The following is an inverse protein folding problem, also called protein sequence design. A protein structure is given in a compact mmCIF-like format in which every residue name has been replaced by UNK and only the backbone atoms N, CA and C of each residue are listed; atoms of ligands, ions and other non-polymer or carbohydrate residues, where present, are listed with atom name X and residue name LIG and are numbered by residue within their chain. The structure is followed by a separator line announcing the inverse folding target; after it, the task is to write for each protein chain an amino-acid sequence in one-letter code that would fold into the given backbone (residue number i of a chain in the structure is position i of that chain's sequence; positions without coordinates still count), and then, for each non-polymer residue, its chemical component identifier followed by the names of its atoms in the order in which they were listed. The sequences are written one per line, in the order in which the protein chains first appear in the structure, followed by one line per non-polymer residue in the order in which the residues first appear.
data_IF_518269996705
#
_entry.id   IF_518269996705
#
_cell.length_a   1.000
_cell.length_b   1.000
_cell.length_c   1.000
_cell.angle_alpha   90.00
_cell.angle_beta   90.00
_cell.angle_gamma   90.00
#
_symmetry.space_group_name_H-M   'P 1'
#
loop_
_entity.id
_entity.type
_entity.pdbx_description
1 polymer ?
#
# COMPACT_ATOMS: atom_id res chain seq x y z
N UNK A 1 31.88 -10.06 8.51
CA UNK A 1 30.81 -9.28 8.51
C UNK A 1 29.14 -9.59 8.75
N UNK A 2 28.44 -8.99 9.41
CA UNK A 2 27.29 -9.16 9.87
C UNK A 2 26.23 -8.95 8.64
N UNK A 3 25.86 -10.28 8.66
CA UNK A 3 24.37 -10.66 7.63
C UNK A 3 23.78 -9.87 8.25
N UNK A 4 22.82 -9.10 6.95
CA UNK A 4 22.19 -8.45 7.53
C UNK A 4 20.68 -9.36 7.41
N UNK A 5 20.13 -8.96 8.51
CA UNK A 5 18.46 -9.64 8.20
C UNK A 5 18.00 -9.13 6.67
N UNK A 6 16.66 -10.22 6.33
CA UNK A 6 16.06 -9.71 5.41
C UNK A 6 14.57 -9.19 6.30
N UNK A 7 14.09 -8.18 5.53
CA UNK A 7 12.36 -7.90 5.47
C UNK A 7 11.81 -7.61 4.56
N UNK A 8 10.53 -8.47 4.73
CA UNK A 8 9.62 -8.11 3.61
C UNK A 8 8.50 -7.37 4.17
N UNK A 9 8.06 -6.13 3.15
CA UNK A 9 7.04 -5.15 4.04
C UNK A 9 5.70 -5.83 3.48
N UNK A 10 4.67 -5.95 3.91
CA UNK A 10 2.97 -5.92 3.54
C UNK A 10 2.68 -5.16 4.33
N UNK A 11 1.65 -4.58 3.03
CA UNK A 11 0.95 -3.13 3.63
C UNK A 11 -0.69 -3.85 2.72
N UNK A 12 -1.88 -3.29 4.03
CA UNK A 12 -2.93 -3.57 4.03
C UNK A 12 -3.60 -2.18 3.33
N UNK A 13 -3.71 -1.83 2.05
CA UNK A 13 -4.02 -0.64 1.56
C UNK A 13 -5.40 -0.43 2.10
N UNK A 14 -6.44 -1.44 2.29
CA UNK A 14 -7.74 -0.61 3.11
C UNK A 14 -7.74 -0.21 4.61
N UNK A 15 -6.67 -0.82 5.05
CA UNK A 15 -6.13 -0.15 6.45
C UNK A 15 -5.58 0.99 6.76
N UNK A 16 -4.88 0.93 5.96
CA UNK A 16 -4.05 2.27 5.72
C UNK A 16 -4.75 3.40 5.19
N UNK A 17 -5.51 3.51 3.94
CA UNK A 17 -6.13 4.29 3.89
C UNK A 17 -7.48 5.31 4.70
N UNK A 18 -8.21 4.22 5.59
CA UNK A 18 -8.87 4.40 6.53
C UNK A 18 -7.71 5.26 7.83
N UNK A 19 -7.18 4.46 7.89
CA UNK A 19 -5.40 5.18 8.90
C UNK A 19 -5.26 6.43 8.54
N UNK A 20 -5.28 6.98 7.75
CA UNK A 20 -4.32 8.03 7.02
C UNK A 20 -6.03 8.89 6.42
N UNK A 21 -7.06 8.49 6.25
CA UNK A 21 -8.16 9.39 6.24
C UNK A 21 -8.48 10.04 7.53
N UNK A 22 -8.81 8.87 9.08
CA UNK A 22 -8.60 9.24 10.33
C UNK A 22 -7.82 10.81 10.83
N UNK A 23 -6.68 10.70 10.32
CA UNK A 23 -5.42 12.11 10.28
C UNK A 23 -6.21 13.11 9.80
N UNK A 24 -7.09 13.45 9.03
CA UNK A 24 -8.11 14.51 9.00
C UNK A 24 -6.83 15.56 7.62
N UNK A 25 -5.69 14.69 7.10
CA UNK A 25 -4.51 15.68 6.93
C UNK A 25 -4.52 15.50 4.81
N UNK A 26 -4.90 15.33 4.40
CA UNK A 26 -4.90 14.94 2.67
C UNK A 26 -4.12 14.93 2.27
N UNK A 27 -2.91 15.82 2.44
CA UNK A 27 -1.37 15.47 2.06
C UNK A 27 -1.14 13.90 2.56
N UNK A 28 -1.40 13.09 3.13
CA UNK A 28 -1.07 12.35 3.46
C UNK A 28 -1.62 11.03 2.76
N UNK A 29 -2.48 11.42 1.74
CA UNK A 29 -3.58 10.55 1.04
C UNK A 29 -2.45 10.03 -0.20
N UNK A 30 -1.08 10.95 -0.91
CA UNK A 30 -0.36 10.97 -1.65
C UNK A 30 1.17 9.85 -0.80
N UNK A 31 0.97 9.57 0.16
CA UNK A 31 1.56 8.65 0.72
C UNK A 31 3.04 7.75 -0.03
N UNK A 32 4.05 8.32 0.34
CA UNK A 32 5.45 7.53 -0.34
C UNK A 32 5.40 6.41 0.39
N UNK A 33 5.18 5.14 0.17
CA UNK A 33 4.61 3.44 1.06
C UNK A 33 6.95 3.43 0.50
N UNK A 34 7.31 3.59 -0.47
CA UNK A 34 8.46 2.89 -0.41
C UNK A 34 9.85 3.92 0.64
N UNK A 35 9.26 5.42 0.71
CA UNK A 35 10.28 6.50 1.58
C UNK A 35 9.59 6.20 3.04
N UNK A 36 8.34 5.71 3.08
CA UNK A 36 8.44 5.53 4.51
C UNK A 36 8.90 4.67 5.23
N UNK A 37 8.69 2.90 4.58
CA UNK A 37 9.55 1.26 4.79
C UNK A 37 11.46 2.18 4.99
N UNK A 38 11.72 3.62 4.04
CA UNK A 38 12.75 3.45 4.20
C UNK A 38 13.14 4.56 6.03
N UNK A 39 12.16 5.03 6.55
CA UNK A 39 12.04 5.57 7.18
C UNK A 39 12.16 4.40 8.57
N UNK A 40 11.20 3.22 8.89
CA UNK A 40 11.11 2.40 9.62
C UNK A 40 12.19 1.22 9.70
N UNK A 41 13.16 1.92 8.40
CA UNK A 41 14.29 0.24 8.25
C UNK A 41 15.53 0.68 8.55
N UNK A 42 16.22 0.29 9.56
CA UNK A 42 17.60 0.61 9.87
C UNK A 42 18.60 -0.25 8.21
N UNK A 43 19.16 0.47 7.65
CA UNK A 43 19.61 -0.08 7.01
C UNK A 43 21.49 -0.67 7.18
N UNK A 44 21.49 -0.43 8.52
CA UNK A 44 22.95 -0.98 8.66
C UNK A 44 22.80 -2.49 9.06
N UNK A 45 21.38 -2.91 9.60
CA UNK A 45 21.05 -4.39 10.36
C UNK A 45 19.75 -5.10 9.49
N UNK A 46 19.71 -4.23 8.72
CA UNK A 46 18.34 -5.19 7.68
C UNK A 46 18.59 -4.99 6.59
N UNK A 47 17.90 -5.81 5.58
CA UNK A 47 17.79 -5.47 3.74
C UNK A 47 16.31 -5.63 3.42
N UNK A 48 15.88 -4.82 3.20
CA UNK A 48 14.45 -4.90 2.44
C UNK A 48 14.40 -5.62 1.52
N UNK A 49 13.69 -7.06 1.18
CA UNK A 49 13.74 -7.78 0.29
C UNK A 49 12.30 -7.44 -0.58
N UNK A 50 11.60 -6.68 -0.35
CA UNK A 50 10.23 -6.26 -1.20
C UNK A 50 9.40 -5.64 -0.28
N UNK A 51 9.02 -5.04 -0.90
CA UNK A 51 7.60 -4.11 -0.34
C UNK A 51 6.23 -4.39 -1.36
N UNK A 52 5.08 -4.74 -0.48
CA UNK A 52 4.02 -4.93 -1.11
C UNK A 52 2.65 -4.64 -0.25
N UNK A 53 2.19 -3.70 -1.51
CA UNK A 53 0.85 -3.09 -1.65
C UNK A 53 -0.21 -3.84 -1.85
N UNK A 54 -1.14 -4.21 -0.92
CA UNK A 54 -1.92 -5.05 -1.26
C UNK A 54 -3.41 -3.96 -0.98
N UNK A 55 -4.49 -4.04 -1.92
CA UNK A 55 -5.38 -3.10 -2.27
C UNK A 55 -6.53 -3.54 -3.46
N UNK A 56 -7.68 -2.93 -3.40
CA UNK A 56 -8.85 -3.14 -4.17
C UNK A 56 -9.42 -2.44 -4.60
N UNK A 57 -10.02 -1.92 -6.35
CA UNK A 57 -10.96 -0.81 -6.60
C UNK A 57 -12.20 -0.98 -6.05
N UNK A 58 -12.69 -0.06 -5.60
CA UNK A 58 -14.20 0.58 -5.67
C UNK A 58 -14.94 0.92 -6.36
N UNK A 59 -15.26 0.20 -7.07
CA UNK A 59 -15.58 0.36 -8.84
C UNK A 59 -16.98 1.24 -8.31
N UNK A 60 -17.77 0.72 -7.51
CA UNK A 60 -19.10 1.38 -7.21
C UNK A 60 -18.86 2.95 -6.51
N UNK A 61 -18.04 3.69 -6.09
CA UNK A 61 -17.56 4.98 -6.16
C UNK A 61 -16.52 5.65 -7.32
N UNK A 62 -16.83 5.92 -8.41
CA UNK A 62 -16.60 6.75 -9.41
C UNK A 62 -15.33 7.48 -8.82
N UNK A 63 -14.99 8.73 -8.24
CA UNK A 63 -14.06 9.76 -7.72
C UNK A 63 -13.04 8.93 -6.95
N UNK A 64 -13.73 8.14 -6.05
CA UNK A 64 -12.89 7.79 -5.00
C UNK A 64 -11.68 6.39 -6.05
N UNK A 65 -12.63 5.78 -6.33
CA UNK A 65 -11.93 4.67 -7.79
C UNK A 65 -11.01 5.61 -8.43
N UNK A 66 -11.28 6.48 -9.12
CA UNK A 66 -10.09 7.70 -9.70
C UNK A 66 -9.00 8.03 -9.43
N UNK A 67 -9.12 8.79 -7.57
CA UNK A 67 -8.37 9.13 -6.96
C UNK A 67 -7.20 7.65 -6.61
N UNK A 68 -7.95 6.88 -6.45
CA UNK A 68 -7.23 5.17 -5.90
C UNK A 68 -6.29 4.83 -6.89
N UNK A 69 -7.05 4.88 -8.29
CA UNK A 69 -6.20 4.72 -9.27
C UNK A 69 -5.14 5.88 -9.53
N UNK A 70 -4.95 7.18 -9.65
CA UNK A 70 -3.69 7.51 -9.41
C UNK A 70 -3.17 7.20 -8.64
N UNK A 71 -3.16 7.13 -7.36
CA UNK A 71 -2.17 6.88 -6.38
C UNK A 71 -1.37 5.37 -6.67
N UNK A 72 -2.33 4.35 -7.08
CA UNK A 72 -1.65 3.26 -7.70
C UNK A 72 -0.97 3.20 -8.76
N UNK A 73 -1.55 4.16 -9.87
CA UNK A 73 -0.07 4.69 -10.74
C UNK A 73 1.05 5.42 -10.39
N UNK A 74 0.98 5.96 -9.27
CA UNK A 74 2.46 6.89 -8.67
C UNK A 74 3.07 5.57 -8.13
N UNK A 75 2.72 4.79 -7.38
CA UNK A 75 3.02 3.69 -6.24
C UNK A 75 3.89 2.72 -7.43
N UNK A 76 3.80 2.77 -8.43
CA UNK A 76 3.59 1.71 -9.56
C UNK A 76 4.89 2.44 -10.19
N UNK A 77 5.20 3.84 -10.01
CA UNK A 77 6.49 4.15 -10.15
C UNK A 77 8.16 4.06 -9.01
N UNK A 78 7.18 3.59 -8.09
CA UNK A 78 8.05 2.97 -6.97
C UNK A 78 8.86 1.74 -6.94
N UNK A 79 9.19 1.06 -6.23
CA UNK A 79 9.63 -0.39 -5.66
C UNK A 79 8.42 -1.09 -4.98
N UNK A 80 7.53 -0.33 -5.05
CA UNK A 80 6.51 -1.03 -4.27
C UNK A 80 5.75 -2.09 -5.36
N UNK A 81 5.72 -3.36 -5.08
CA UNK A 81 4.86 -4.30 -5.69
C UNK A 81 3.61 -4.07 -5.44
N UNK A 82 2.30 -3.50 -6.82
CA UNK A 82 0.83 -3.46 -6.23
C UNK A 82 0.23 -4.92 -6.66
N UNK A 83 -0.32 -5.54 -5.58
CA UNK A 83 -1.13 -6.58 -5.49
C UNK A 83 -2.67 -6.41 -5.65
N UNK A 84 -3.04 -6.62 -6.54
CA UNK A 84 -4.62 -6.46 -6.63
C UNK A 84 -5.66 -7.83 -6.58
N UNK A 85 -6.45 -7.35 -5.43
CA UNK A 85 -7.38 -8.27 -5.17
C UNK A 85 -8.59 -8.20 -6.12
N UNK A 86 -8.87 -9.34 -5.85
CA UNK A 86 -10.45 -9.52 -6.67
C UNK A 86 -11.28 -9.64 -5.56
N UNK A 87 -12.66 -8.76 -5.45
CA UNK A 87 -13.81 -8.68 -5.26
C UNK A 87 -14.32 -10.07 -5.27
N UNK A 88 -14.65 -10.87 -4.46
CA UNK A 88 -15.38 -11.99 -4.92
C UNK A 88 -16.80 -11.28 -4.65
N UNK A 89 -18.02 -11.57 -5.46
CA UNK A 89 -19.21 -11.52 -5.70
C UNK A 89 -19.56 -12.28 -4.81
N UNK A 90 -20.05 -11.59 -3.29
CA UNK A 90 -21.03 -12.21 -2.68
C UNK A 90 -22.22 -13.65 -2.91
N UNK A 91 -22.30 -14.62 -3.06
CA UNK A 91 -23.31 -15.40 -3.81
C UNK A 91 -24.41 -15.17 -2.29
N UNK A 92 -25.19 -14.61 -2.46
CA UNK A 92 -26.29 -14.92 -1.79
C UNK A 92 -27.16 -16.08 -2.17
N UNK A 93 -26.99 -17.26 -1.46
CA UNK A 93 -27.37 -18.10 -1.95
C UNK A 93 -28.87 -17.91 -0.89
N UNK A 94 -30.17 -18.28 -1.73
CA UNK A 94 -31.50 -18.18 -0.99
C UNK A 94 -31.47 -19.18 -1.31
#
# INVERSE_FOLDING_TARGET
MTTKKQVLVLIDGYNLYHGIDDLEQDHLKWLNIEKLTGVYIDENVHTVVGIKYFTSYARWRPEEHKRHQRYVRALSTTKVEIILGRFKKKKHQV
#
